data_IF_384027141307
#
_entry.id   IF_384027141307
#
_cell.length_a   1.000
_cell.length_b   1.000
_cell.length_c   1.000
_cell.angle_alpha   90.00
_cell.angle_beta   90.00
_cell.angle_gamma   90.00
#
_symmetry.space_group_name_H-M   'P 1'
#
loop_
_entity.id
_entity.type
_entity.pdbx_description
1 polymer ?
#
# COMPACT_ATOMS: atom_id res chain seq x y z
N UNK A 1 -2.34 2.56 -35.13
CA UNK A 1 -1.51 1.66 -33.34
C UNK A 1 -2.48 2.98 -32.32
N UNK A 2 -3.03 2.75 -31.32
CA UNK A 2 -3.10 3.43 -29.96
C UNK A 2 -1.91 3.69 -29.54
N UNK A 3 -2.48 4.73 -28.35
CA UNK A 3 -0.88 5.20 -27.68
C UNK A 3 -0.66 4.33 -27.21
N UNK A 4 -1.46 3.34 -26.56
CA UNK A 4 -1.01 2.28 -25.23
C UNK A 4 0.00 1.23 -26.49
N UNK A 5 -0.24 0.82 -27.75
CA UNK A 5 0.47 0.06 -28.16
C UNK A 5 1.75 0.80 -28.81
N UNK A 6 1.69 2.42 -29.12
CA UNK A 6 2.94 2.90 -29.51
C UNK A 6 3.82 2.82 -28.19
N UNK A 7 3.27 3.00 -26.84
CA UNK A 7 3.88 3.04 -25.64
C UNK A 7 4.47 1.54 -25.48
N UNK A 8 3.92 0.81 -25.23
CA UNK A 8 4.37 -0.48 -25.42
C UNK A 8 5.26 -1.04 -26.28
N UNK A 9 5.31 -0.62 -27.45
CA UNK A 9 6.52 -0.82 -28.31
C UNK A 9 7.82 -0.09 -27.70
N UNK A 10 7.63 1.30 -27.43
CA UNK A 10 8.68 1.63 -27.20
C UNK A 10 9.28 1.46 -25.69
N UNK A 11 8.75 0.76 -24.53
CA UNK A 11 9.28 0.27 -23.44
C UNK A 11 9.89 -1.05 -24.00
N UNK A 12 9.41 -1.72 -24.21
CA UNK A 12 9.99 -3.13 -24.78
C UNK A 12 10.93 -2.62 -25.47
N UNK A 13 11.05 -1.96 -26.49
CA UNK A 13 12.62 -1.52 -27.63
C UNK A 13 13.48 -0.78 -26.58
N UNK A 14 13.46 -0.28 -25.67
CA UNK A 14 14.43 0.52 -24.94
C UNK A 14 14.69 -0.31 -23.58
N UNK A 15 13.58 -1.47 -23.09
CA UNK A 15 13.85 -1.98 -21.87
C UNK A 15 13.29 -3.59 -21.98
N UNK A 16 13.26 -4.40 -22.80
CA UNK A 16 12.75 -5.36 -22.91
C UNK A 16 12.92 -6.69 -21.68
N UNK A 17 14.35 -5.99 -21.08
CA UNK A 17 14.21 -7.16 -20.03
C UNK A 17 12.98 -7.24 -18.78
N UNK A 18 13.06 -5.91 -18.56
CA UNK A 18 12.11 -5.47 -17.21
C UNK A 18 10.58 -4.87 -17.82
N UNK A 19 10.08 -5.00 -19.07
CA UNK A 19 9.07 -5.43 -19.49
C UNK A 19 8.42 -6.36 -19.76
N UNK A 20 7.17 -6.51 -19.10
CA UNK A 20 6.66 -7.80 -19.08
C UNK A 20 4.90 -7.39 -19.42
N UNK A 21 4.20 -8.62 -20.72
CA UNK A 21 2.62 -8.17 -20.92
C UNK A 21 1.81 -9.35 -20.46
N UNK A 22 0.70 -8.47 -20.27
CA UNK A 22 -0.88 -9.37 -19.58
C UNK A 22 -0.26 -9.97 -18.56
N UNK A 23 0.20 -9.74 -17.68
CA UNK A 23 0.77 -10.38 -16.25
C UNK A 23 -0.30 -10.04 -15.47
N UNK A 24 -1.15 -11.06 -14.41
CA UNK A 24 -1.81 -11.09 -13.59
C UNK A 24 -1.54 -10.55 -12.20
N UNK A 25 -1.93 -9.21 -12.02
CA UNK A 25 -2.28 -8.97 -10.90
C UNK A 25 -2.55 -9.20 -9.65
N UNK A 26 -2.77 -10.01 -9.47
CA UNK A 26 -3.09 -11.69 -8.67
C UNK A 26 -2.09 -12.04 -8.66
N UNK A 27 -1.22 -12.21 -9.13
CA UNK A 27 0.15 -13.00 -8.91
C UNK A 27 1.22 -12.15 -7.56
N UNK A 28 0.93 -10.67 -7.34
CA UNK A 28 1.63 -9.53 -6.80
C UNK A 28 0.73 -8.91 -5.90
N UNK A 29 -0.37 -8.92 -5.78
CA UNK A 29 -1.09 -8.01 -5.09
C UNK A 29 -1.28 -8.83 -3.87
N UNK A 30 -1.39 -8.38 -2.92
CA UNK A 30 -1.19 -8.72 -1.42
C UNK A 30 -2.38 -9.72 -0.97
N UNK A 31 -4.10 -9.13 -1.98
CA UNK A 31 -4.98 -9.87 -1.84
C UNK A 31 -5.03 -11.19 -2.83
N UNK A 32 -3.99 -11.25 -4.10
CA UNK A 32 -4.72 -11.86 -4.53
C UNK A 32 -5.84 -12.35 -5.49
N UNK A 33 -6.14 -10.26 -5.63
CA UNK A 33 -7.22 -10.50 -6.52
C UNK A 33 -6.57 -9.47 -7.48
N UNK A 34 -7.67 -9.44 -8.88
CA UNK A 34 -6.74 -8.67 -10.06
C UNK A 34 -6.72 -9.10 -11.23
N UNK A 35 -7.25 -8.91 -12.41
CA UNK A 35 -7.35 -9.38 -13.77
C UNK A 35 -5.87 -8.97 -14.44
N UNK A 36 -5.50 -8.84 -15.55
CA UNK A 36 -3.97 -8.60 -16.01
C UNK A 36 -3.82 -7.16 -16.51
N UNK A 37 -2.82 -6.79 -16.10
CA UNK A 37 -1.80 -6.02 -16.23
C UNK A 37 -1.48 -5.61 -17.56
N UNK A 38 -1.82 -4.78 -18.74
CA UNK A 38 -1.55 -4.99 -19.91
C UNK A 38 0.00 -5.12 -20.29
N UNK A 39 0.32 -3.61 -19.84
CA UNK A 39 2.25 -3.88 -19.00
C UNK A 39 2.29 -3.48 -18.16
N UNK A 40 3.41 -4.23 -17.52
CA UNK A 40 4.30 -4.29 -16.07
C UNK A 40 5.45 -3.83 -16.72
N UNK A 41 6.03 -3.12 -16.07
CA UNK A 41 7.30 -3.26 -15.67
C UNK A 41 7.89 -3.11 -14.59
N UNK A 42 9.50 -4.06 -14.22
CA UNK A 42 9.95 -3.86 -13.09
C UNK A 42 11.04 -3.57 -13.27
N UNK A 43 11.59 -2.17 -12.70
CA UNK A 43 12.46 -1.59 -13.36
C UNK A 43 13.92 -2.11 -12.00
N UNK A 44 14.98 -2.29 -13.05
CA UNK A 44 16.00 -2.89 -11.63
C UNK A 44 16.94 -2.18 -11.04
N UNK A 45 17.11 -0.58 -11.58
CA UNK A 45 17.87 0.46 -11.20
C UNK A 45 17.03 1.54 -11.51
N UNK A 46 17.21 2.39 -9.84
CA UNK A 46 16.81 4.00 -10.16
C UNK A 46 16.51 4.94 -11.95
N UNK A 47 18.08 4.53 -12.32
CA UNK A 47 18.06 5.13 -14.10
C UNK A 47 17.07 4.57 -14.83
N UNK A 48 16.52 2.87 -14.97
CA UNK A 48 15.69 2.16 -15.55
C UNK A 48 13.99 2.75 -15.14
N UNK A 49 13.81 3.40 -13.58
CA UNK A 49 12.74 3.86 -13.45
C UNK A 49 12.61 5.30 -13.97
N UNK A 50 14.05 5.68 -13.98
CA UNK A 50 13.54 7.41 -14.34
C UNK A 50 13.26 6.92 -16.24
N UNK A 51 14.22 6.47 -16.71
CA UNK A 51 13.67 6.13 -18.14
C UNK A 51 12.22 5.63 -18.56
N UNK A 52 12.00 4.77 -18.24
CA UNK A 52 10.65 4.12 -17.89
C UNK A 52 9.40 5.62 -17.77
N UNK A 53 9.76 6.42 -16.70
CA UNK A 53 9.06 7.46 -16.66
C UNK A 53 9.15 8.49 -17.50
N UNK A 54 10.02 8.86 -18.40
CA UNK A 54 10.73 9.56 -19.13
C UNK A 54 9.99 8.98 -20.63
N UNK A 55 9.39 7.25 -20.80
CA UNK A 55 8.91 7.38 -21.76
C UNK A 55 7.13 7.11 -21.79
N UNK A 56 6.74 6.65 -20.46
CA UNK A 56 5.67 7.50 -20.15
C UNK A 56 4.64 8.25 -20.24
N UNK A 57 5.34 9.22 -19.96
CA UNK A 57 5.37 10.79 -20.16
C UNK A 57 5.17 11.42 -21.42
N UNK A 58 5.83 11.04 -22.23
CA UNK A 58 5.21 10.93 -24.11
C UNK A 58 4.01 10.74 -24.29
N UNK A 59 3.39 9.83 -23.59
CA UNK A 59 2.04 9.38 -23.92
C UNK A 59 1.10 9.20 -22.40
N UNK A 60 0.31 10.83 -22.72
CA UNK A 60 -0.21 11.37 -21.32
C UNK A 60 -2.12 10.66 -21.64
N UNK A 61 -2.25 9.97 -22.56
CA UNK A 61 -3.22 9.57 -22.58
C UNK A 61 -3.31 8.35 -22.48
N UNK A 62 -2.46 7.33 -21.88
CA UNK A 62 -2.35 6.16 -21.19
C UNK A 62 -1.86 5.76 -19.57
N UNK A 63 -3.76 5.33 -18.77
CA UNK A 63 -2.91 5.08 -17.99
C UNK A 63 -1.54 4.58 -17.39
N UNK A 64 -1.10 5.36 -15.75
CA UNK A 64 -0.06 4.72 -15.59
C UNK A 64 -0.04 4.87 -13.91
N UNK A 65 0.66 3.54 -13.14
CA UNK A 65 0.54 3.91 -11.98
C UNK A 65 1.84 2.90 -11.48
N UNK A 66 2.43 3.50 -9.94
CA UNK A 66 3.08 3.03 -9.39
C UNK A 66 3.07 2.03 -8.28
N UNK A 67 3.51 0.81 -8.10
CA UNK A 67 3.11 0.00 -7.04
C UNK A 67 4.35 -0.58 -6.58
N UNK A 68 4.24 -1.05 -5.01
CA UNK A 68 4.98 -2.02 -4.58
C UNK A 68 4.32 -3.36 -4.13
N UNK A 69 4.34 -3.72 -2.90
CA UNK A 69 3.63 -4.73 -2.70
C UNK A 69 1.97 -4.88 -2.92
N UNK A 70 1.65 -3.84 -3.44
CA UNK A 70 0.26 -3.34 -3.40
C UNK A 70 -0.54 -3.99 -2.19
N UNK A 71 -0.29 -3.76 -1.14
CA UNK A 71 -0.50 -4.23 0.25
C UNK A 71 -2.16 -3.22 1.05
N UNK A 72 -2.44 -2.34 0.34
CA UNK A 72 -3.33 -1.25 0.13
C UNK A 72 -4.23 -1.16 -1.10
N UNK A 73 -4.45 -1.87 -1.92
CA UNK A 73 -5.05 -1.94 -3.31
C UNK A 73 -5.64 -3.22 -3.29
N UNK A 74 -6.84 -3.18 -3.82
CA UNK A 74 -7.78 -3.51 -4.69
C UNK A 74 -8.00 -3.61 -6.07
N UNK A 75 -6.72 -4.11 -7.41
CA UNK A 75 -7.52 -4.30 -8.50
C UNK A 75 -8.84 -4.95 -9.27
N UNK A 76 -9.03 -4.25 -9.89
CA UNK A 76 -10.95 -4.92 -10.65
C UNK A 76 -10.17 -6.02 -11.39
N UNK A 77 -11.35 -7.30 -11.94
CA UNK A 77 -10.99 -8.37 -12.44
C UNK A 77 -10.53 -7.95 -13.38
N UNK A 78 -10.87 -7.23 -13.91
CA UNK A 78 -11.25 -6.28 -15.23
C UNK A 78 -9.40 -6.23 -15.67
N UNK A 79 -8.86 -5.92 -15.01
CA UNK A 79 -7.28 -5.73 -14.92
C UNK A 79 -6.81 -4.17 -14.90
N UNK A 80 -6.27 -3.99 -15.94
CA UNK A 80 -5.57 -2.61 -15.69
C UNK A 80 -4.98 -2.24 -17.17
N UNK A 81 -5.79 -1.63 -18.13
CA UNK A 81 -5.59 -1.21 -19.36
C UNK A 81 -4.70 0.11 -19.40
N UNK A 82 -3.65 -0.29 -18.89
CA UNK A 82 -2.40 1.14 -19.11
C UNK A 82 -0.93 0.21 -18.35
N UNK A 83 -0.05 1.13 -17.93
CA UNK A 83 1.32 0.43 -17.49
C UNK A 83 1.54 0.40 -16.04
N UNK A 84 1.47 -0.41 -15.06
CA UNK A 84 2.47 -0.47 -14.16
C UNK A 84 3.64 -1.16 -13.42
N UNK A 85 3.93 0.12 -12.98
CA UNK A 85 5.17 -0.08 -12.54
C UNK A 85 5.98 -0.21 -11.07
N UNK A 86 6.30 -1.68 -10.97
CA UNK A 86 6.20 -2.12 -9.62
C UNK A 86 8.11 -2.22 -9.57
N UNK A 87 7.87 -1.55 -8.32
CA UNK A 87 8.75 -0.70 -7.38
C UNK A 87 9.26 -2.28 -6.30
N UNK A 88 9.88 -3.32 -6.91
CA UNK A 88 10.30 -4.36 -5.97
C UNK A 88 11.79 -4.62 -5.17
N UNK A 89 12.82 -5.47 -5.69
CA UNK A 89 13.80 -5.73 -4.56
C UNK A 89 14.73 -5.52 -4.98
N UNK A 90 14.56 -4.76 -6.58
CA UNK A 90 16.12 -4.12 -6.95
C UNK A 90 16.13 -3.44 -6.72
N UNK A 91 15.18 -2.23 -6.32
CA UNK A 91 15.15 -0.81 -5.73
C UNK A 91 15.47 -0.69 -3.88
N UNK A 92 15.60 -2.03 -3.86
CA UNK A 92 15.98 -2.40 -1.94
C UNK A 92 17.42 -2.07 -1.28
N UNK A 93 17.90 -0.89 -1.69
CA UNK A 93 19.40 -0.87 -1.25
C UNK A 93 19.00 0.21 0.52
N UNK A 94 19.43 -0.98 1.60
CA UNK A 94 19.73 0.38 2.23
C UNK A 94 21.27 0.54 2.76
N UNK A 95 21.55 1.60 3.31
CA UNK A 95 22.74 2.11 3.81
C UNK A 95 22.72 3.38 5.40
N UNK A 96 23.35 2.47 6.09
CA UNK A 96 23.55 3.42 7.61
C UNK A 96 24.91 4.54 7.38
N UNK A 97 24.60 5.45 7.95
CA UNK A 97 25.83 6.22 8.40
C UNK A 97 25.63 7.02 9.55
N UNK A 98 25.95 6.16 10.86
CA UNK A 98 25.40 6.15 12.29
C UNK A 98 24.39 6.12 12.41
N UNK A 99 23.28 7.13 12.71
CA UNK A 99 22.06 6.90 13.01
C UNK A 99 21.55 7.40 12.04
N UNK A 100 21.94 7.67 10.60
CA UNK A 100 21.21 7.62 9.51
C UNK A 100 20.98 6.45 8.60
N UNK A 101 19.98 6.69 8.06
CA UNK A 101 19.61 5.47 7.36
C UNK A 101 19.11 5.76 5.63
N UNK A 102 19.58 5.79 5.03
CA UNK A 102 19.42 6.24 3.26
C UNK A 102 18.91 4.33 3.26
N UNK A 103 17.64 4.08 2.47
CA UNK A 103 16.58 3.42 1.89
C UNK A 103 16.17 3.77 0.55
N UNK A 104 16.28 2.76 -0.30
CA UNK A 104 15.28 2.78 -1.60
C UNK A 104 14.29 2.29 -1.56
N UNK A 105 13.18 3.01 -2.34
CA UNK A 105 11.59 2.80 -1.97
C UNK A 105 10.70 1.41 -2.03
N UNK A 106 11.57 0.42 -2.50
CA UNK A 106 11.55 -0.63 -2.64
C UNK A 106 12.04 -1.72 -1.24
N UNK A 107 12.41 -1.02 -0.49
CA UNK A 107 12.75 -1.47 0.41
C UNK A 107 11.53 -2.24 1.07
N UNK A 108 11.95 -3.54 1.53
CA UNK A 108 10.63 -4.36 2.29
C UNK A 108 10.82 -4.06 3.68
N UNK A 109 9.91 -3.50 4.28
CA UNK A 109 9.47 -2.48 5.60
C UNK A 109 10.30 -3.37 7.03
N UNK A 110 9.48 -4.53 7.11
CA UNK A 110 9.74 -5.68 8.10
C UNK A 110 11.38 -5.41 7.92
N UNK A 111 12.50 -5.50 7.05
CA UNK A 111 13.63 -5.91 6.43
C UNK A 111 14.56 -4.38 7.03
N UNK A 112 13.76 -3.75 7.29
CA UNK A 112 14.01 -2.17 7.55
C UNK A 112 14.15 -2.52 8.69
N UNK A 113 12.86 -2.49 9.51
CA UNK A 113 13.01 -2.62 10.99
C UNK A 113 13.76 -3.29 11.49
N UNK A 114 13.74 -4.51 11.18
CA UNK A 114 14.65 -5.60 11.63
C UNK A 114 16.41 -5.18 11.14
N UNK A 115 17.02 -4.78 10.15
CA UNK A 115 17.96 -4.55 10.10
C UNK A 115 18.71 -2.99 11.19
N UNK A 116 17.76 -2.29 11.70
CA UNK A 116 17.89 -1.11 12.41
C UNK A 116 17.79 -1.48 13.25
N UNK A 117 17.57 -2.67 14.09
CA UNK A 117 17.63 -3.17 15.67
C UNK A 117 18.64 -3.64 15.53
N UNK A 118 19.09 -4.37 14.36
CA UNK A 118 20.54 -5.37 14.47
C UNK A 118 21.55 -3.89 14.43
N UNK A 119 21.68 -2.83 14.15
CA UNK A 119 22.64 -1.87 14.21
C UNK A 119 22.51 -1.67 15.75
N UNK A 120 21.10 -1.34 16.21
CA UNK A 120 21.15 -0.80 17.57
C UNK A 120 20.32 0.61 17.19
N UNK A 121 19.86 0.48 16.77
CA UNK A 121 18.70 1.85 16.30
C UNK A 121 17.03 1.51 16.64
N UNK A 122 16.78 2.82 17.09
CA UNK A 122 15.53 2.61 17.37
C UNK A 122 14.42 3.82 17.13
N UNK A 123 13.00 3.94 16.75
CA UNK A 123 12.39 4.60 16.27
C UNK A 123 11.40 4.44 15.42
N UNK A 124 11.66 3.08 14.66
CA UNK A 124 10.82 2.52 13.47
C UNK A 124 10.38 1.28 14.49
N UNK A 125 10.03 0.75 15.25
CA UNK A 125 9.61 -0.67 15.40
C UNK A 125 8.30 -0.92 15.57
N UNK A 126 7.58 0.19 15.36
CA UNK A 126 6.11 0.03 15.49
C UNK A 126 5.53 0.03 13.45
N UNK A 127 6.90 -0.24 12.97
CA UNK A 127 6.68 -0.51 11.19
C UNK A 127 6.78 -2.17 11.15
N UNK A 128 7.51 -3.10 12.31
CA UNK A 128 8.60 -4.14 12.10
C UNK A 128 6.98 -5.31 11.61
N UNK A 129 5.93 -4.78 11.78
CA UNK A 129 5.07 -5.80 11.16
C UNK A 129 3.97 -5.65 10.31
N UNK A 130 4.56 -4.27 9.16
CA UNK A 130 3.53 -3.89 8.21
C UNK A 130 4.47 -4.21 6.98
N UNK A 131 3.38 -5.35 6.14
CA UNK A 131 3.76 -5.77 4.93
C UNK A 131 3.92 -4.62 3.94
N UNK A 132 5.03 -4.51 3.01
CA UNK A 132 4.84 -3.38 2.03
C UNK A 132 6.15 -3.30 1.61
N UNK A 133 6.22 -2.30 1.04
CA UNK A 133 7.28 -1.44 0.43
C UNK A 133 7.62 0.00 1.22
N UNK A 134 8.96 0.71 1.22
CA UNK A 134 9.08 1.64 2.06
C UNK A 134 7.87 2.98 0.85
N UNK A 135 8.54 2.81 0.12
CA UNK A 135 7.71 3.89 -0.72
C UNK A 135 6.33 3.93 -0.35
N UNK A 136 5.41 2.84 -1.11
CA UNK A 136 4.31 3.00 -0.32
C UNK A 136 3.23 2.98 1.26
N UNK A 137 4.68 2.82 2.06
CA UNK A 137 4.53 3.11 3.33
C UNK A 137 4.59 4.83 3.48
N UNK A 138 5.60 5.53 3.08
CA UNK A 138 6.10 6.73 2.68
C UNK A 138 4.87 7.23 1.86
N UNK A 139 4.30 6.63 0.78
CA UNK A 139 3.05 7.08 0.49
C UNK A 139 1.52 7.46 1.50
N UNK A 140 1.51 6.60 1.93
CA UNK A 140 0.29 6.31 2.87
C UNK A 140 0.74 6.72 4.37
N UNK A 141 1.82 7.19 4.37
CA UNK A 141 2.56 7.85 5.88
C UNK A 141 1.98 6.31 6.99
N UNK A 142 2.30 5.09 6.64
CA UNK A 142 1.57 4.35 7.10
C UNK A 142 2.66 4.11 8.33
N UNK A 143 2.16 3.11 9.42
CA UNK A 143 2.81 3.18 10.86
C UNK A 143 1.61 2.14 11.93
N UNK A 144 2.40 1.81 12.68
CA UNK A 144 1.21 1.64 14.04
C UNK A 144 1.20 1.81 15.28
N UNK A 145 0.16 1.93 16.55
CA UNK A 145 0.67 2.38 17.61
C UNK A 145 0.52 3.53 17.96
N UNK A 146 -0.44 4.30 16.77
CA UNK A 146 -0.51 6.20 16.78
C UNK A 146 0.66 6.64 16.09
N UNK A 147 1.53 5.69 15.69
CA UNK A 147 3.22 6.60 15.04
C UNK A 147 2.85 6.09 13.42
N UNK A 148 3.36 7.26 12.37
CA UNK A 148 3.72 7.62 10.97
C UNK A 148 5.26 6.92 10.94
N UNK A 149 5.47 6.57 9.49
CA UNK A 149 6.61 6.56 9.39
C UNK A 149 7.34 7.97 8.59
N UNK A 150 7.05 9.11 8.69
CA UNK A 150 7.42 10.37 8.24
C UNK A 150 7.10 11.37 9.74
N UNK A 151 7.07 10.77 10.93
CA UNK A 151 8.02 11.04 12.55
C UNK A 151 9.57 11.13 12.07
N UNK A 152 9.72 9.67 11.49
CA UNK A 152 11.68 9.43 10.86
C UNK A 152 11.98 9.65 9.99
N UNK A 153 11.10 10.32 8.82
CA UNK A 153 11.75 10.72 8.28
C UNK A 153 12.49 11.99 7.93
N UNK A 154 13.87 12.20 7.79
CA UNK A 154 14.68 13.47 7.25
C UNK A 154 14.96 14.27 5.62
N UNK A 155 14.65 13.13 4.87
CA UNK A 155 14.18 13.59 3.80
C UNK A 155 13.89 12.75 2.59
N UNK A 156 13.01 12.96 1.29
CA UNK A 156 12.38 11.95 0.52
C UNK A 156 13.13 12.14 -0.72
N UNK A 157 13.50 11.38 -2.07
CA UNK A 157 13.90 11.88 -3.14
C UNK A 157 12.83 11.21 -4.23
N UNK A 158 12.38 12.31 -5.10
CA UNK A 158 11.33 11.79 -5.88
C UNK A 158 12.06 12.10 -7.37
N UNK A 159 11.11 11.38 -8.03
CA UNK A 159 11.20 11.67 -9.98
C UNK A 159 10.27 12.34 -10.05
N UNK A 160 10.51 13.12 -10.96
CA UNK A 160 9.37 14.20 -11.29
C UNK A 160 9.21 13.70 -12.93
N UNK A 161 8.25 14.11 -13.65
CA UNK A 161 7.59 13.95 -15.03
C UNK A 161 8.84 13.69 -15.75
N UNK A 162 10.02 14.34 -15.39
CA UNK A 162 10.85 14.84 -16.67
C UNK A 162 11.89 13.26 -16.32
N UNK A 163 11.81 12.46 -15.09
CA UNK A 163 12.61 11.64 -14.73
C UNK A 163 13.49 12.36 -14.31
N UNK A 164 13.76 13.66 -13.59
CA UNK A 164 14.83 14.02 -13.13
C UNK A 164 14.61 13.83 -11.47
N UNK A 165 15.57 13.69 -10.93
CA UNK A 165 15.94 13.44 -8.94
C UNK A 165 15.57 15.10 -8.23
N UNK A 166 14.59 14.34 -7.87
CA UNK A 166 14.19 16.10 -6.44
C UNK A 166 14.52 15.52 -5.29
N UNK A 167 15.03 16.34 -4.13
CA UNK A 167 15.04 16.13 -2.74
C UNK A 167 13.77 16.59 -2.13
N UNK A 168 12.98 16.11 -1.27
CA UNK A 168 12.57 17.37 0.05
C UNK A 168 12.81 17.00 0.74
N UNK A 169 12.76 17.67 2.05
CA UNK A 169 13.17 17.86 3.16
C UNK A 169 11.95 17.40 3.55
N UNK A 170 11.82 16.79 5.35
CA UNK A 170 11.00 16.49 6.31
C UNK A 170 10.34 17.90 6.69
N UNK A 171 11.05 18.68 7.16
CA UNK A 171 10.61 19.69 7.41
C UNK A 171 9.22 21.06 7.26
N UNK A 172 9.33 19.99 5.78
CA UNK A 172 8.37 20.98 4.38
C UNK A 172 7.02 19.97 4.40
N UNK A 173 7.21 18.61 5.07
CA UNK A 173 6.13 17.74 4.91
C UNK A 173 5.17 17.56 5.55
N UNK A 174 4.02 18.60 5.46
CA UNK A 174 2.85 18.11 6.36
C UNK A 174 2.15 17.23 6.33
N UNK A 175 1.92 16.61 7.42
CA UNK A 175 1.48 14.64 7.51
C UNK A 175 0.92 14.70 8.72
N UNK A 176 -0.45 14.07 8.43
CA UNK A 176 -1.44 13.50 9.65
C UNK A 176 -1.44 11.79 9.43
N UNK A 177 -2.47 11.44 10.31
CA UNK A 177 -2.94 10.49 10.51
C UNK A 177 -3.08 9.19 8.87
N UNK A 178 -2.68 8.79 8.48
CA UNK A 178 -2.81 8.00 7.03
C UNK A 178 -2.44 9.45 5.83
N UNK A 179 -2.21 10.31 5.94
CA UNK A 179 -2.17 11.43 4.99
C UNK A 179 -0.19 11.92 4.80
N UNK A 180 -0.66 11.88 3.64
CA UNK A 180 1.60 12.67 3.71
C UNK A 180 0.98 13.28 1.99
N UNK A 181 1.53 14.27 2.24
CA UNK A 181 1.28 15.22 0.82
C UNK A 181 1.97 14.85 -0.18
N UNK A 182 2.70 13.46 -0.41
CA UNK A 182 2.56 12.28 -1.82
C UNK A 182 1.14 11.83 -1.85
N UNK A 183 0.56 12.16 -1.51
CA UNK A 183 -1.12 11.68 -2.25
C UNK A 183 -1.59 12.54 -3.05
N UNK A 184 -1.44 12.54 -3.94
CA UNK A 184 -1.86 13.05 -5.00
C UNK A 184 -0.84 13.83 -5.77
N UNK A 185 0.52 14.08 -5.21
CA UNK A 185 1.88 14.25 -5.86
C UNK A 185 1.71 13.35 -7.30
N UNK A 186 1.85 14.22 -8.42
CA UNK A 186 2.85 13.21 -9.58
C UNK A 186 3.94 12.53 -9.42
N UNK A 187 5.07 13.57 -8.64
CA UNK A 187 6.12 12.81 -8.35
C UNK A 187 6.41 11.15 -7.77
N UNK A 188 7.43 10.68 -8.24
CA UNK A 188 7.34 9.23 -8.01
C UNK A 188 8.23 8.53 -6.39
N UNK A 189 8.04 8.69 -5.62
CA UNK A 189 9.05 8.20 -4.11
C UNK A 189 10.33 7.20 -4.87
N UNK A 190 11.85 7.28 -5.12
CA UNK A 190 12.70 6.38 -4.90
C UNK A 190 13.41 6.25 -4.30
N UNK A 191 13.65 7.12 -3.16
CA UNK A 191 14.23 6.62 -1.86
C UNK A 191 14.10 7.84 -0.90
N UNK A 192 14.50 7.23 0.33
CA UNK A 192 14.60 8.03 1.70
C UNK A 192 15.55 7.69 3.09
N UNK A 193 15.75 9.10 3.18
CA UNK A 193 16.72 9.32 4.50
C UNK A 193 15.87 8.93 5.68
N UNK A 194 15.93 8.33 6.50
CA UNK A 194 15.33 8.40 7.76
C UNK A 194 16.66 8.51 9.13
N UNK A 195 15.85 9.40 10.01
CA UNK A 195 16.94 9.91 11.22
C UNK A 195 16.45 8.90 12.56
N UNK A 196 17.02 7.84 12.58
CA UNK A 196 16.72 7.26 14.03
C UNK A 196 17.49 7.26 14.96
N UNK A 197 17.33 6.89 16.53
CA UNK A 197 18.41 6.88 17.58
C UNK A 197 19.09 5.61 18.00
N UNK A 198 20.40 5.74 18.82
CA UNK A 198 20.75 4.62 19.15
C UNK A 198 20.26 4.25 20.29
N UNK A 199 19.98 3.23 20.93
CA UNK A 199 19.05 2.28 21.72
C UNK A 199 19.97 1.36 21.94
N UNK A 200 19.59 0.52 23.39
CA UNK A 200 20.22 -0.53 24.05
C UNK A 200 19.22 -2.11 22.97
N UNK A 201 19.75 -2.96 22.44
CA UNK A 201 19.66 -3.80 21.26
C UNK A 201 18.19 -4.67 21.72
N UNK A 202 18.56 -4.84 23.22
CA UNK A 202 17.23 -6.01 24.21
C UNK A 202 16.21 -5.04 24.20
N UNK A 203 16.26 -3.74 24.45
CA UNK A 203 14.68 -2.71 24.18
C UNK A 203 13.72 -3.19 23.19
N UNK A 204 14.77 -2.53 21.88
CA UNK A 204 14.33 -2.20 20.45
C UNK A 204 14.23 -4.03 20.21
N UNK A 205 14.41 -5.11 20.77
CA UNK A 205 13.85 -6.58 20.39
C UNK A 205 12.39 -7.07 21.24
N UNK A 206 12.42 -6.00 22.28
CA UNK A 206 11.72 -6.34 22.96
C UNK A 206 10.13 -5.56 22.61
N UNK A 207 10.47 -4.53 22.33
CA UNK A 207 9.67 -3.39 21.84
C UNK A 207 8.99 -4.14 20.17
N UNK A 208 9.95 -4.96 19.40
CA UNK A 208 9.51 -5.63 18.42
C UNK A 208 8.34 -6.99 18.45
N UNK A 209 9.05 -7.16 19.20
CA UNK A 209 8.78 -9.00 19.70
C UNK A 209 7.02 -8.45 20.12
N UNK A 210 7.04 -7.22 21.19
CA UNK A 210 5.66 -7.18 22.02
C UNK A 210 4.33 -6.85 20.61
N UNK A 211 5.09 -6.06 19.75
CA UNK A 211 3.98 -5.47 18.39
C UNK A 211 4.04 -6.94 17.96
N UNK A 212 4.73 -7.75 17.65
CA UNK A 212 4.77 -8.35 16.04
C UNK A 212 3.45 -9.90 17.18
N UNK A 213 4.04 -10.05 18.55
CA UNK A 213 3.14 -10.55 18.93
C UNK A 213 2.13 -10.65 19.25
N UNK A 214 1.44 -9.31 19.53
CA UNK A 214 -0.34 -8.67 19.11
C UNK A 214 -0.45 -8.94 17.74
N UNK A 215 0.42 -8.67 16.67
CA UNK A 215 -0.34 -8.60 15.60
C UNK A 215 -0.38 -9.95 15.14
N UNK A 216 0.35 -10.87 15.76
CA UNK A 216 -0.18 -12.11 15.35
C UNK A 216 -1.22 -13.12 16.19
N UNK A 217 -1.75 -12.11 17.10
CA UNK A 217 -2.97 -12.51 18.04
C UNK A 217 -3.99 -12.40 17.25
N UNK A 218 -4.13 -10.77 16.76
CA UNK A 218 -4.98 -10.31 16.26
C UNK A 218 -5.35 -9.93 14.67
N UNK A 219 -4.25 -10.57 14.21
CA UNK A 219 -4.69 -10.36 12.26
C UNK A 219 -4.69 -11.65 11.47
N UNK A 220 -5.07 -11.83 10.70
CA UNK A 220 -5.34 -12.98 9.82
C UNK A 220 -4.20 -13.00 8.59
N UNK A 221 -2.91 -13.16 9.55
CA UNK A 221 -1.71 -13.21 8.60
C UNK A 221 -1.45 -14.63 7.79
N UNK A 222 -2.09 -15.81 7.52
CA UNK A 222 -2.41 -16.64 6.43
C UNK A 222 -3.11 -16.54 5.41
N UNK A 223 -3.93 -15.83 5.30
CA UNK A 223 -4.68 -15.72 4.27
C UNK A 223 -4.51 -14.28 3.36
N UNK A 224 -4.34 -13.95 2.15
CA UNK A 224 -4.52 -12.98 1.57
C UNK A 224 -5.31 -12.04 1.68
N UNK A 225 -5.20 -10.88 2.06
CA UNK A 225 -5.51 -9.44 2.59
C UNK A 225 -5.11 -8.26 2.95
N UNK A 226 -5.40 -7.22 2.37
CA UNK A 226 -4.52 -5.79 2.32
C UNK A 226 -4.79 -5.05 3.78
N UNK A 227 -4.36 -5.37 4.57
CA UNK A 227 -4.67 -5.04 6.28
C UNK A 227 -6.42 -4.61 6.81
N UNK A 228 -5.95 -3.82 7.22
CA UNK A 228 -7.77 -2.85 7.69
C UNK A 228 -8.21 -1.95 6.12
N UNK A 229 -9.23 -2.40 6.45
CA UNK A 229 -10.39 -2.09 4.77
C UNK A 229 -11.03 -0.57 5.32
N UNK A 230 -11.34 -0.37 7.08
CA UNK A 230 -12.05 0.75 6.78
C UNK A 230 -10.68 1.71 8.11
N UNK A 231 -10.56 2.93 7.97
CA UNK A 231 -10.26 4.08 8.42
C UNK A 231 -10.69 4.11 10.40
N UNK A 232 -9.54 4.25 10.75
CA UNK A 232 -10.01 4.53 12.34
C UNK A 232 -10.40 5.77 12.32
N UNK A 233 -11.25 5.98 12.80
CA UNK A 233 -12.22 7.51 13.57
C UNK A 233 -12.34 7.96 14.72
N UNK A 234 -11.83 8.37 15.33
CA UNK A 234 -12.12 8.69 16.96
C UNK A 234 -13.29 9.04 16.96
N UNK A 235 -13.85 10.12 16.01
CA UNK A 235 -15.61 10.30 16.16
C UNK A 235 -16.83 8.84 16.38
N UNK A 236 -15.98 7.86 15.87
CA UNK A 236 -16.86 6.23 15.98
C UNK A 236 -16.58 5.90 17.34
N UNK A 237 -15.50 5.95 17.99
CA UNK A 237 -14.86 5.44 18.99
C UNK A 237 -15.80 5.75 20.23
N UNK A 238 -16.85 6.70 20.33
CA UNK A 238 -17.84 7.13 21.57
C UNK A 238 -19.02 6.72 20.96
N UNK A 239 -19.76 6.36 20.47
CA UNK A 239 -20.77 6.04 19.49
C UNK A 239 -20.38 4.23 19.53
N UNK A 240 -19.99 3.49 18.89
CA UNK A 240 -19.36 1.56 18.99
C UNK A 240 -18.24 1.83 19.37
N UNK A 241 -17.29 2.58 18.95
CA UNK A 241 -16.41 1.80 18.98
C UNK A 241 -15.31 1.58 17.53
N UNK A 242 -13.95 1.33 17.83
CA UNK A 242 -13.21 0.73 16.68
C UNK A 242 -13.90 0.06 15.29
N UNK A 243 -13.50 0.47 14.02
CA UNK A 243 -14.62 -0.14 12.75
C UNK A 243 -14.43 -1.82 12.78
N UNK A 244 -13.62 -2.20 13.76
CA UNK A 244 -13.48 -3.74 13.58
C UNK A 244 -14.36 -4.30 14.75
N UNK A 245 -15.27 -3.60 16.12
CA UNK A 245 -15.63 -3.99 16.68
C UNK A 245 -17.16 -3.94 16.07
N UNK A 246 -17.26 -2.61 15.73
CA UNK A 246 -18.20 -1.69 14.90
C UNK A 246 -19.13 -3.33 13.94
N UNK A 247 -18.16 -3.69 12.73
CA UNK A 247 -18.64 -4.77 12.34
C UNK A 247 -19.21 -5.61 12.83
N UNK A 248 -18.44 -6.14 13.87
CA UNK A 248 -18.20 -7.79 15.11
C UNK A 248 -19.94 -7.04 15.47
N UNK A 249 -20.12 -6.27 16.25
CA UNK A 249 -21.02 -6.12 16.38
C UNK A 249 -22.90 -6.27 15.96
N UNK A 250 -22.48 -5.77 14.78
CA UNK A 250 -23.86 -6.55 14.06
C UNK A 250 -23.20 -7.51 12.90
N UNK A 251 -23.08 -8.38 13.42
CA UNK A 251 -22.98 -9.82 13.45
C UNK A 251 -22.02 -9.93 12.34
N UNK A 252 -21.29 -9.38 11.81
CA UNK A 252 -21.09 -9.54 10.18
C UNK A 252 -19.79 -10.49 10.28
N UNK A 253 -19.41 -10.46 11.75
CA UNK A 253 -18.08 -11.55 11.37
C UNK A 253 -18.08 -12.60 10.59
N UNK A 254 -17.10 -13.17 9.44
CA UNK A 254 -17.10 -14.52 9.42
C UNK A 254 -18.27 -14.35 8.04
N UNK A 255 -18.71 -13.82 7.91
CA UNK A 255 -19.65 -13.44 6.69
C UNK A 255 -18.87 -13.49 5.34
N UNK A 256 -19.52 -14.04 4.00
CA UNK A 256 -18.56 -14.42 2.66
C UNK A 256 -19.63 -13.83 1.74
N UNK A 257 -18.79 -13.65 0.83
CA UNK A 257 -19.12 -13.24 -0.29
C UNK A 257 -18.32 -14.06 -1.37
N UNK A 258 -18.64 -14.84 -2.66
CA UNK A 258 -18.14 -15.94 -3.26
C UNK A 258 -16.81 -16.54 -1.92
N UNK A 259 -15.58 -16.03 -2.31
CA UNK A 259 -14.60 -16.36 -2.02
C UNK A 259 -13.78 -15.37 -1.06
N UNK A 260 -14.62 -14.39 -1.05
CA UNK A 260 -14.42 -13.79 0.32
C UNK A 260 -14.34 -13.48 1.57
N UNK A 261 -14.44 -13.13 2.37
CA UNK A 261 -14.67 -13.60 3.90
C UNK A 261 -14.31 -12.40 4.69
N UNK A 262 -15.14 -11.43 5.48
CA UNK A 262 -15.21 -10.40 6.85
C UNK A 262 -14.32 -11.49 7.92
N UNK A 263 -12.68 -11.64 8.03
CA UNK A 263 -12.44 -12.28 8.66
C UNK A 263 -12.91 -12.41 10.42
N UNK A 264 -13.16 -13.95 10.53
CA UNK A 264 -13.06 -14.43 11.74
C UNK A 264 -12.26 -14.24 13.03
N UNK A 265 -11.11 -13.57 12.39
CA UNK A 265 -9.86 -12.94 13.89
C UNK A 265 -10.18 -11.93 13.98
N UNK A 266 -10.53 -11.05 12.66
CA UNK A 266 -10.35 -9.29 13.04
C UNK A 266 -11.31 -8.61 11.70
N UNK A 267 -12.87 -8.21 12.04
CA UNK A 267 -13.27 -7.89 11.72
C UNK A 267 -13.44 -6.48 10.26
N UNK A 268 -12.69 -5.91 10.62
CA UNK A 268 -11.84 -5.05 9.90
C UNK A 268 -10.91 -5.39 8.95
N UNK A 269 -10.77 -6.69 8.28
CA UNK A 269 -9.76 -7.62 7.42
C UNK A 269 -11.23 -8.19 6.59
N UNK A 270 -10.88 -8.10 5.38
CA UNK A 270 -11.57 -9.31 4.37
C UNK A 270 -10.53 -9.78 3.98
N UNK A 271 -10.92 -10.79 3.81
CA UNK A 271 -9.31 -12.70 3.79
C UNK A 271 -10.18 -13.15 2.40
N UNK A 272 -9.22 -13.47 1.24
CA UNK A 272 -9.04 -14.09 0.30
C UNK A 272 -9.27 -15.78 0.92
N UNK A 273 -10.22 -16.52 0.44
CA UNK A 273 -10.24 -17.69 0.67
C UNK A 273 -9.60 -18.49 -0.31
N UNK A 274 -9.61 -18.27 -1.58
CA UNK A 274 -8.88 -19.02 -2.75
C UNK A 274 -10.01 -18.37 -3.89
N UNK A 275 -9.46 -17.56 -4.61
CA UNK A 275 -10.46 -17.18 -6.27
C UNK A 275 -11.00 -16.19 -6.04
N UNK A 276 -11.42 -15.31 -4.71
CA UNK A 276 -12.40 -13.93 -4.55
C UNK A 276 -12.13 -13.35 -5.67
N UNK A 277 -12.84 -12.79 -6.04
CA UNK A 277 -13.05 -11.46 -6.92
C UNK A 277 -13.60 -10.32 -6.36
N UNK A 278 -12.65 -9.06 -6.60
CA UNK A 278 -12.60 -7.77 -6.61
C UNK A 278 -14.20 -7.42 -6.15
N UNK A 279 -15.64 -8.00 -7.31
CA UNK A 279 -17.15 -7.72 -6.70
C UNK A 279 -17.15 -8.47 -5.55
N UNK A 280 -16.30 -9.34 -4.95
CA UNK A 280 -16.89 -10.36 -3.42
C UNK A 280 -16.49 -9.17 -2.27
N UNK A 281 -15.12 -8.37 -2.48
CA UNK A 281 -14.77 -7.39 -1.53
C UNK A 281 -15.62 -6.21 -1.37
N UNK A 282 -15.89 -6.31 -2.34
CA UNK A 282 -16.72 -4.43 -2.83
C UNK A 282 -18.12 -4.84 -2.19
N UNK A 283 -18.62 -6.17 -2.46
CA UNK A 283 -20.02 -6.28 -2.06
C UNK A 283 -19.91 -6.36 -0.41
N UNK A 284 -18.75 -7.09 0.00
CA UNK A 284 -18.77 -7.04 1.82
C UNK A 284 -18.04 -5.77 2.53
N UNK A 285 -17.85 -4.94 1.66
CA UNK A 285 -17.70 -3.46 2.19
C UNK A 285 -18.99 -2.57 2.29
N UNK A 286 -19.69 -2.95 1.23
CA UNK A 286 -21.18 -2.42 1.15
C UNK A 286 -21.90 -2.88 2.24
N UNK A 287 -22.07 -4.29 2.53
CA UNK A 287 -22.61 -4.59 3.37
C UNK A 287 -22.11 -4.21 4.83
N UNK A 288 -21.25 -3.88 5.29
CA UNK A 288 -20.56 -3.61 6.36
C UNK A 288 -20.92 -2.13 6.37
N UNK A 289 -20.62 -1.40 5.35
CA UNK A 289 -21.17 0.01 5.61
C UNK A 289 -22.73 -0.07 6.04
N UNK A 290 -23.13 -0.34 5.22
CA UNK A 290 -24.85 -0.40 5.49
C UNK A 290 -25.50 -0.73 6.99
N UNK A 291 -25.12 -1.93 7.14
CA UNK A 291 -25.78 -2.82 8.60
C UNK A 291 -24.78 -1.25 9.69
N UNK A 292 -23.64 -1.23 9.90
CA UNK A 292 -23.03 -0.63 10.59
C UNK A 292 -23.70 1.25 10.63
N UNK A 293 -23.87 1.70 9.66
CA UNK A 293 -24.96 3.17 9.29
C UNK A 293 -25.93 2.77 10.24
N UNK A 294 -27.11 1.56 9.59
CA UNK A 294 -28.20 2.04 9.83
C UNK A 294 -28.17 1.19 11.67
N UNK A 295 -27.25 0.46 12.21
CA UNK A 295 -27.17 0.60 13.74
C UNK A 295 -26.98 2.25 14.44
N UNK A 296 -25.76 2.94 13.87
CA UNK A 296 -25.02 4.01 14.15
C UNK A 296 -25.04 5.55 14.03
N UNK A 297 -25.33 5.13 13.21
CA UNK A 297 -25.51 6.87 11.80
C UNK A 297 -24.48 6.57 10.90
N UNK A 298 -23.31 6.49 11.63
CA UNK A 298 -22.10 6.38 11.50
C UNK A 298 -21.55 5.63 9.22
N UNK A 299 -20.64 6.91 8.90
CA UNK A 299 -20.64 5.88 7.58
C UNK A 299 -19.13 6.15 7.50
N UNK A 300 -18.89 4.55 7.50
CA UNK A 300 -17.40 4.15 7.34
C UNK A 300 -16.54 4.11 6.43
N UNK A 301 -15.58 5.03 6.43
CA UNK A 301 -14.41 5.37 4.97
C UNK A 301 -13.17 4.25 4.63
N UNK A 302 -13.17 3.60 3.71
CA UNK A 302 -11.84 3.37 3.20
C UNK A 302 -11.00 3.56 3.79
N UNK A 303 -9.86 2.89 3.98
CA UNK A 303 -8.25 2.85 3.72
C UNK A 303 -7.76 2.40 2.73
N UNK A 304 -8.46 1.28 2.09
CA UNK A 304 -8.00 0.88 0.88
C UNK A 304 -8.76 1.13 -0.34
N UNK A 305 -7.96 1.43 -1.38
CA UNK A 305 -8.37 2.15 -3.06
C UNK A 305 -8.43 0.76 -3.16
N UNK A 306 -9.40 1.18 -4.51
CA UNK A 306 -9.48 0.25 -5.83
C UNK A 306 -9.19 0.89 -7.07
N UNK A 307 -8.67 -0.08 -7.84
CA UNK A 307 -7.97 0.54 -8.98
C UNK A 307 -9.23 -0.46 -10.12
N UNK A 308 -9.55 0.43 -11.13
CA UNK A 308 -10.66 0.42 -11.72
C UNK A 308 -9.39 -0.14 -13.47
N UNK A 309 -10.09 -0.30 -14.62
CA UNK A 309 -9.61 -1.54 -15.42
C UNK A 309 -8.82 0.17 -16.14
N UNK A 310 -9.68 1.25 -16.45
CA UNK A 310 -9.43 2.13 -17.04
C UNK A 310 -8.09 3.41 -16.09
N UNK A 311 -7.55 2.86 -14.71
CA UNK A 311 -6.54 3.48 -14.39
C UNK A 311 -7.00 4.48 -13.17
N UNK A 312 -8.55 4.84 -13.54
CA UNK A 312 -9.11 5.41 -12.00
C UNK A 312 -8.98 4.97 -10.25
N UNK A 313 -8.20 5.16 -9.72
CA UNK A 313 -7.94 5.20 -8.13
C UNK A 313 -9.03 5.86 -7.51
N UNK A 314 -9.83 5.29 -6.76
CA UNK A 314 -10.73 5.94 -5.84
C UNK A 314 -10.40 5.30 -4.42
N UNK A 315 -11.22 5.68 -3.33
CA UNK A 315 -11.65 5.10 -1.89
C UNK A 315 -12.81 3.61 -1.73
N UNK A 316 -12.90 2.36 -1.82
CA UNK A 316 -13.13 1.29 -2.20
C UNK A 316 -14.51 1.43 -1.82
N UNK A 317 -14.83 2.41 -0.88
CA UNK A 317 -16.73 2.70 -0.68
C UNK A 317 -16.97 3.39 -1.62
N UNK A 318 -16.44 4.32 -2.34
CA UNK A 318 -16.73 5.09 -3.89
C UNK A 318 -17.82 3.99 -4.24
N UNK A 319 -17.26 3.11 -4.83
CA UNK A 319 -17.54 1.48 -5.75
C UNK A 319 -18.72 1.33 -4.87
N UNK A 320 -18.27 0.77 -3.26
CA UNK A 320 -19.26 0.28 -2.55
C UNK A 320 -20.38 0.87 -2.58
N UNK A 321 -20.54 2.14 -2.39
CA UNK A 321 -21.82 3.24 -2.50
C UNK A 321 -22.58 2.90 -3.46
N UNK A 322 -22.35 2.03 -4.45
CA UNK A 322 -22.50 2.34 -6.17
C UNK A 322 -23.67 0.87 -5.66
N UNK A 323 -23.15 -0.56 -5.12
CA UNK A 323 -23.76 -1.48 -5.01
C UNK A 323 -25.46 -1.37 -3.98
N UNK A 324 -26.23 -2.09 -5.23
CA UNK A 324 -27.40 -2.39 -4.58
C UNK A 324 -27.49 -3.95 -3.60
N UNK A 325 -28.00 -3.70 -2.08
CA UNK A 325 -27.54 -4.58 -1.39
C UNK A 325 -29.46 -4.80 -1.14
#
# INVERSE_FOLDING_TARGET
MSSLQNLTEALLAEMPTVVSLMRPLSNFSYWKIGGNAHVLVEPESVQQLQRAIQIINRFNDVPSMIVGDSSNLLFSDDGYQGVIIKIGNHLSKIEYTGSTVFCEAGVWVPELAYRSYRKGLSGIEHICGIPGRLGGLIYMNGGSNRRGILENVESVQLINKLGELETVEAKDLEHSYRTSPFQGDERIIAAATLKLEYSVRSEVRNNMRKILSSRRKKFPRKLPNCGSVFLSNPKMYDIIGPPGFAIEKVGLKGVRSGAAQISELHANFIVNLGGAKSEDVIYLIALARKAVYKETGFKMDCEVRYVAEDGIISQAHVIADKVQL
#
